data_IF_692680825401
#
_entry.id   IF_692680825401
#
_cell.length_a   1.000
_cell.length_b   1.000
_cell.length_c   1.000
_cell.angle_alpha   90.00
_cell.angle_beta   90.00
_cell.angle_gamma   90.00
#
_symmetry.space_group_name_H-M   'P 1'
#
loop_
_entity.id
_entity.type
_entity.pdbx_description
1 polymer ?
#
# COMPACT_ATOMS: atom_id res chain seq x y z
N UNK A 1 -11.72 20.23 -12.31
CA UNK A 1 -11.64 20.53 -11.14
C UNK A 1 -9.89 20.22 -11.00
N UNK A 2 -9.19 21.60 -10.07
CA UNK A 2 -7.77 21.71 -9.93
C UNK A 2 -6.88 20.32 -9.98
N UNK A 3 -7.59 19.28 -9.50
CA UNK A 3 -6.45 17.91 -8.73
C UNK A 3 -6.18 17.20 -10.58
N UNK A 4 -7.14 17.39 -11.41
CA UNK A 4 -6.77 17.05 -12.98
C UNK A 4 -6.16 17.54 -13.69
N UNK A 5 -5.98 19.22 -13.63
CA UNK A 5 -4.32 19.66 -13.88
C UNK A 5 -3.61 19.47 -13.39
N UNK A 6 -3.45 19.37 -11.90
CA UNK A 6 -2.01 19.22 -11.33
C UNK A 6 -1.52 17.23 -11.58
N UNK A 7 -2.43 16.60 -11.86
CA UNK A 7 -2.40 15.25 -12.34
C UNK A 7 -1.36 15.43 -13.43
N UNK A 8 -2.14 16.14 -15.00
CA UNK A 8 -1.72 16.20 -16.15
C UNK A 8 -0.29 17.06 -15.97
N UNK A 9 -0.13 17.76 -15.72
CA UNK A 9 1.26 18.54 -15.38
C UNK A 9 2.56 17.49 -14.62
N UNK A 10 2.10 16.65 -14.02
CA UNK A 10 2.86 15.91 -12.91
C UNK A 10 3.61 14.98 -14.15
N UNK A 11 2.28 14.52 -14.70
CA UNK A 11 2.70 13.16 -15.81
C UNK A 11 3.75 13.37 -16.77
N UNK A 12 3.64 15.20 -17.42
CA UNK A 12 4.18 15.91 -18.17
C UNK A 12 5.83 15.90 -17.59
N UNK A 13 5.68 16.77 -16.46
CA UNK A 13 7.09 17.37 -16.07
C UNK A 13 7.88 15.51 -15.06
N UNK A 14 7.58 14.82 -14.91
CA UNK A 14 8.14 13.57 -14.29
C UNK A 14 7.37 12.95 -15.06
N UNK A 15 7.88 12.53 -16.25
CA UNK A 15 8.02 11.15 -16.98
C UNK A 15 8.53 10.07 -16.19
N UNK A 16 7.71 9.18 -16.13
CA UNK A 16 8.63 8.31 -15.19
C UNK A 16 8.49 7.80 -13.62
N UNK A 17 7.60 9.21 -12.99
CA UNK A 17 7.93 9.48 -11.71
C UNK A 17 6.00 8.52 -11.53
N UNK A 18 5.89 8.14 -10.36
CA UNK A 18 4.50 7.32 -9.48
C UNK A 18 3.99 8.45 -8.15
N UNK A 19 2.97 9.24 -8.49
CA UNK A 19 2.44 10.29 -7.58
C UNK A 19 0.64 9.67 -7.78
N UNK A 20 0.52 9.62 -6.56
CA UNK A 20 -0.65 9.88 -6.20
C UNK A 20 -0.96 11.00 -5.50
N UNK A 21 -2.16 11.53 -6.29
CA UNK A 21 -2.44 13.16 -6.55
C UNK A 21 -4.41 12.84 -5.81
N UNK A 22 -4.70 13.26 -5.22
CA UNK A 22 -6.67 13.20 -4.77
C UNK A 22 -7.01 14.29 -4.00
N UNK A 23 -8.05 14.81 -3.98
CA UNK A 23 -8.77 15.81 -3.42
C UNK A 23 -9.42 15.11 -1.80
N UNK A 24 -9.45 15.25 -0.94
CA UNK A 24 -10.15 14.86 0.62
C UNK A 24 -10.97 16.11 0.71
N UNK A 25 -11.60 15.61 1.47
CA UNK A 25 -12.57 16.62 2.55
C UNK A 25 -13.46 18.10 1.84
N UNK A 26 -13.41 17.67 0.15
CA UNK A 26 -13.66 19.49 -0.59
C UNK A 26 -12.94 19.71 -0.54
N UNK A 27 -11.96 19.99 0.18
CA UNK A 27 -11.27 21.29 0.37
C UNK A 27 -9.47 21.13 0.64
N UNK A 28 -8.90 19.95 0.90
CA UNK A 28 -7.96 19.39 0.95
C UNK A 28 -7.34 18.72 -0.36
N UNK A 29 -6.26 19.01 -1.22
CA UNK A 29 -5.10 18.15 -2.15
C UNK A 29 -4.23 17.20 -1.49
N UNK A 30 -4.15 16.36 -1.82
CA UNK A 30 -3.43 15.31 -1.02
C UNK A 30 -2.60 15.17 -2.02
N UNK A 31 -0.76 14.96 -2.04
CA UNK A 31 -0.38 14.75 -3.15
C UNK A 31 0.69 13.57 -2.12
N UNK A 32 1.48 12.42 -2.87
CA UNK A 32 2.09 11.73 -2.61
C UNK A 32 2.95 11.00 -3.46
N UNK A 33 4.12 11.55 -3.45
CA UNK A 33 5.52 10.83 -4.13
C UNK A 33 5.80 9.26 -3.81
N UNK A 34 5.08 8.38 -4.83
CA UNK A 34 5.22 6.84 -4.40
C UNK A 34 6.48 5.95 -5.08
N UNK A 35 6.76 6.51 -6.35
CA UNK A 35 8.10 5.62 -6.88
C UNK A 35 8.88 6.79 -7.49
N UNK A 36 10.50 7.18 -7.95
CA UNK A 36 10.99 7.58 -8.68
C UNK A 36 12.37 7.23 -8.84
N UNK A 37 13.08 7.13 -9.60
CA UNK A 37 14.74 6.97 -10.11
C UNK A 37 16.01 7.56 -9.21
N UNK A 38 15.21 8.21 -7.96
CA UNK A 38 16.29 8.50 -7.08
C UNK A 38 15.52 8.08 -5.68
N UNK A 39 16.50 8.18 -4.87
CA UNK A 39 16.54 8.19 -3.24
C UNK A 39 15.94 9.58 -2.62
N UNK A 40 14.74 9.52 -2.28
CA UNK A 40 14.36 10.51 -1.50
C UNK A 40 14.38 10.82 -0.12
N UNK A 41 15.15 9.80 0.66
CA UNK A 41 15.24 9.57 1.73
C UNK A 41 16.96 9.99 2.40
N UNK A 42 17.24 10.10 3.05
CA UNK A 42 18.82 10.16 3.13
C UNK A 42 18.59 8.93 3.83
N UNK A 43 20.27 8.11 3.74
CA UNK A 43 20.69 6.92 4.53
C UNK A 43 20.45 7.01 6.01
N UNK A 44 20.65 8.46 6.14
CA UNK A 44 21.12 8.32 7.95
C UNK A 44 19.35 8.29 8.86
N UNK A 45 18.30 8.97 8.02
CA UNK A 45 16.57 8.94 8.47
C UNK A 45 15.96 7.77 8.45
N UNK A 46 16.93 6.64 7.60
CA UNK A 46 16.26 5.35 7.63
C UNK A 46 14.46 5.38 6.80
N UNK A 47 14.20 6.58 6.55
CA UNK A 47 12.54 6.65 6.08
C UNK A 47 12.40 6.03 5.09
N UNK A 48 11.20 5.41 4.87
CA UNK A 48 11.06 4.76 3.79
C UNK A 48 9.47 5.25 3.57
N UNK A 49 8.80 6.23 4.08
CA UNK A 49 7.33 7.18 4.18
C UNK A 49 7.43 8.21 4.83
N UNK A 50 6.65 9.02 4.54
CA UNK A 50 6.77 10.58 5.49
C UNK A 50 6.03 11.20 5.24
N UNK A 51 5.16 12.25 5.63
CA UNK A 51 4.52 13.72 5.30
C UNK A 51 5.62 14.81 5.17
N UNK A 52 5.26 15.44 3.97
CA UNK A 52 6.56 16.55 4.06
C UNK A 52 5.77 17.72 4.41
N UNK A 53 6.50 18.74 5.23
CA UNK A 53 5.96 20.28 6.27
C UNK A 53 5.81 20.54 4.81
N UNK A 54 5.40 21.58 3.93
CA UNK A 54 5.35 21.97 2.31
C UNK A 54 6.02 23.67 3.00
N UNK A 55 5.89 24.59 4.04
CA UNK A 55 6.97 25.94 4.55
C UNK A 55 8.21 25.51 5.00
N UNK A 56 8.59 23.81 5.51
CA UNK A 56 9.80 23.64 5.58
C UNK A 56 10.54 22.68 5.16
N UNK A 57 10.23 22.42 3.66
CA UNK A 57 11.07 21.59 2.56
C UNK A 57 12.58 21.43 3.09
N UNK A 58 13.07 23.04 2.68
CA UNK A 58 14.59 23.17 2.65
C UNK A 58 15.05 22.21 3.51
N UNK A 59 14.98 23.20 5.26
CA UNK A 59 15.32 22.41 6.30
C UNK A 59 15.41 20.87 6.41
N UNK A 60 14.35 20.19 6.07
CA UNK A 60 13.93 18.91 6.37
C UNK A 60 15.53 17.89 6.03
N UNK A 61 15.93 17.60 7.33
CA UNK A 61 17.19 16.83 7.12
C UNK A 61 16.57 15.44 6.38
N UNK A 62 15.71 14.94 6.73
CA UNK A 62 15.45 13.71 6.38
C UNK A 62 14.95 13.39 4.89
N UNK A 63 15.64 14.45 3.95
CA UNK A 63 15.01 14.61 2.34
C UNK A 63 16.41 14.21 2.22
N UNK A 64 16.59 14.22 0.68
CA UNK A 64 17.65 14.48 -0.03
C UNK A 64 17.48 15.57 -0.77
N UNK A 65 18.38 16.28 -1.60
CA UNK A 65 18.26 17.65 -1.99
C UNK A 65 17.36 17.67 -3.37
N UNK A 66 17.76 16.27 -3.87
CA UNK A 66 16.41 15.55 -5.53
C UNK A 66 15.30 15.98 -4.64
N UNK A 67 14.63 15.18 -3.50
CA UNK A 67 13.40 14.96 -3.30
C UNK A 67 12.93 16.11 -2.72
N UNK A 68 13.94 17.18 -2.41
CA UNK A 68 13.22 18.47 -1.65
C UNK A 68 13.25 19.51 -3.64
N UNK A 69 13.81 19.48 -4.21
CA UNK A 69 13.33 20.16 -5.42
C UNK A 69 12.60 19.80 -6.19
N UNK A 70 12.53 18.62 -6.16
CA UNK A 70 11.13 17.89 -6.93
C UNK A 70 9.59 18.34 -6.01
N UNK A 71 10.08 18.24 -4.35
CA UNK A 71 8.50 18.63 -3.72
C UNK A 71 7.94 20.34 -3.91
N UNK A 72 9.61 21.15 -3.79
CA UNK A 72 9.16 22.39 -4.07
C UNK A 72 8.88 22.78 -5.30
N UNK A 73 9.10 22.12 -6.68
CA UNK A 73 8.23 22.79 -7.27
C UNK A 73 7.17 22.54 -7.76
N UNK A 74 6.39 21.30 -6.67
CA UNK A 74 5.11 20.67 -6.60
C UNK A 74 4.07 21.56 -6.11
N UNK A 75 4.87 21.88 -5.17
CA UNK A 75 4.40 22.91 -3.88
C UNK A 75 4.30 24.51 -4.73
N UNK A 76 5.70 24.49 -5.81
CA UNK A 76 5.19 25.77 -6.13
C UNK A 76 4.20 26.04 -7.33
N UNK A 77 4.01 25.11 -8.38
CA UNK A 77 3.08 24.69 -9.42
C UNK A 77 1.74 24.87 -8.71
N UNK A 78 1.28 24.05 -7.44
CA UNK A 78 -0.40 23.82 -7.03
C UNK A 78 -0.37 25.35 -6.51
N UNK A 79 0.55 25.54 -5.36
CA UNK A 79 -0.11 27.30 -4.99
C UNK A 79 0.20 28.46 -6.00
N UNK A 80 0.63 28.32 -7.21
CA UNK A 80 0.01 29.03 -7.92
C UNK A 80 -1.39 29.28 -8.16
N UNK A 81 -2.14 28.02 -8.17
CA UNK A 81 -3.53 27.51 -8.11
C UNK A 81 -4.43 28.35 -6.88
N UNK A 82 -3.47 29.09 -5.76
CA UNK A 82 -4.41 28.94 -4.45
C UNK A 82 -4.69 30.30 -4.64
N UNK A 83 -5.85 30.68 -4.01
CA UNK A 83 -5.82 32.47 -3.67
C UNK A 83 -5.62 32.25 -2.02
N UNK A 84 -5.03 33.32 -1.38
CA UNK A 84 -4.98 33.76 0.01
C UNK A 84 -5.60 35.07 0.37
N UNK A 85 -6.66 34.85 1.15
CA UNK A 85 -7.18 36.38 1.62
C UNK A 85 -7.44 36.12 2.63
N UNK A 86 -6.50 35.81 3.24
CA UNK A 86 -6.32 35.57 4.97
C UNK A 86 -6.16 36.61 6.01
N UNK A 87 -7.28 37.54 6.69
CA UNK A 87 -6.79 38.46 7.48
C UNK A 87 -6.76 37.72 9.27
N UNK A 88 -6.08 38.32 9.55
CA UNK A 88 -5.45 37.54 10.99
C UNK A 88 -6.17 37.67 11.99
N UNK A 89 -7.36 38.89 12.02
CA UNK A 89 -7.93 39.16 12.44
C UNK A 89 -9.77 38.63 12.44
N UNK A 90 -10.24 38.19 11.48
CA UNK A 90 -11.43 38.09 11.40
C UNK A 90 -11.59 37.09 10.42
N UNK A 91 -10.85 36.34 9.53
CA UNK A 91 -11.43 35.05 8.75
C UNK A 91 -9.55 33.83 9.17
N UNK A 92 -10.02 33.16 9.73
CA UNK A 92 -9.21 31.62 9.99
C UNK A 92 -8.98 30.83 8.96
N UNK A 93 -8.26 30.90 7.98
CA UNK A 93 -7.66 30.33 6.86
C UNK A 93 -8.73 30.75 5.76
N UNK A 94 -9.26 31.15 4.94
CA UNK A 94 -9.76 31.85 3.73
C UNK A 94 -8.68 31.56 2.51
N UNK A 95 -8.47 30.19 2.52
CA UNK A 95 -7.84 29.58 1.11
C UNK A 95 -8.82 28.39 0.53
N UNK A 96 -8.20 28.70 -1.36
CA UNK A 96 -8.88 27.89 -2.07
C UNK A 96 -9.07 26.71 -1.60
N UNK A 97 -7.76 25.74 -1.16
CA UNK A 97 -8.07 24.47 -0.79
C UNK A 97 -6.42 24.61 0.16
N UNK A 98 -6.47 23.29 0.98
CA UNK A 98 -4.96 22.71 1.55
C UNK A 98 -4.08 21.99 1.17
N UNK A 99 -3.03 22.35 1.07
CA UNK A 99 -1.96 21.41 0.46
C UNK A 99 -1.55 20.21 1.52
N UNK A 100 -1.43 18.85 0.78
CA UNK A 100 -0.82 18.20 1.84
C UNK A 100 0.33 17.65 1.20
N UNK A 101 1.48 17.17 1.09
CA UNK A 101 3.11 16.90 0.85
C UNK A 101 3.29 15.40 1.56
N UNK A 102 3.80 14.26 0.58
CA UNK A 102 4.09 13.33 1.37
C UNK A 102 4.88 12.53 0.07
N UNK A 103 5.62 11.83 1.02
CA UNK A 103 6.62 10.30 0.39
C UNK A 103 6.27 8.91 0.82
N UNK A 104 5.47 8.27 0.03
CA UNK A 104 5.12 6.88 0.48
C UNK A 104 3.69 7.16 1.05
N UNK A 105 3.36 5.86 1.82
CA UNK A 105 2.12 5.97 2.56
C UNK A 105 2.30 5.08 3.42
N UNK A 106 1.22 4.93 4.66
CA UNK A 106 1.40 4.13 5.67
C UNK A 106 0.49 2.92 5.04
N UNK A 107 0.21 2.63 3.63
CA UNK A 107 -0.54 1.16 2.87
C UNK A 107 0.75 1.07 2.26
N UNK A 108 1.39 2.11 1.30
CA UNK A 108 2.69 1.75 0.36
C UNK A 108 3.60 2.59 0.67
N UNK A 109 4.71 2.01 1.52
CA UNK A 109 6.27 2.93 1.12
C UNK A 109 6.56 3.94 -0.31
N UNK A 110 7.46 4.31 -0.39
CA UNK A 110 8.19 4.79 -1.31
C UNK A 110 8.90 3.73 -1.65
N UNK A 111 9.29 3.69 -3.47
CA UNK A 111 10.18 2.44 -4.28
C UNK A 111 10.62 3.55 -5.24
N UNK A 112 12.22 2.76 -5.07
CA UNK A 112 12.86 3.38 -5.87
C UNK A 112 12.86 2.45 -6.91
N UNK A 113 12.45 2.66 -8.58
CA UNK A 113 12.61 2.15 -9.42
C UNK A 113 13.85 3.02 -10.18
N UNK A 114 14.99 2.18 -10.59
CA UNK A 114 16.31 3.03 -11.33
C UNK A 114 15.85 2.52 -12.80
N UNK A 115 15.77 3.29 -13.55
CA UNK A 115 15.93 3.19 -15.34
C UNK A 115 16.62 1.78 -15.39
N UNK A 116 15.38 1.17 -16.33
CA UNK A 116 15.22 -0.06 -16.55
C UNK A 116 16.89 -0.26 -17.51
N UNK A 117 17.73 -0.21 -17.06
CA UNK A 117 18.94 -0.97 -17.77
C UNK A 117 18.98 -2.15 -18.43
N UNK A 118 18.42 -2.15 -19.97
CA UNK A 118 18.24 -3.89 -20.09
C UNK A 118 19.32 -4.47 -20.08
N UNK A 119 19.40 -5.89 -18.59
CA UNK A 119 20.02 -6.93 -18.24
C UNK A 119 19.43 -7.83 -18.79
N UNK A 120 19.81 -8.85 -19.96
CA UNK A 120 19.43 -9.64 -20.72
C UNK A 120 19.92 -10.94 -19.96
N UNK A 121 20.31 -11.12 -18.75
CA UNK A 121 20.50 -12.11 -18.14
C UNK A 121 19.75 -12.09 -16.36
N UNK A 122 18.99 -12.59 -16.72
CA UNK A 122 18.41 -12.81 -15.28
C UNK A 122 18.14 -14.74 -15.29
N UNK A 123 18.58 -15.34 -14.25
CA UNK A 123 18.67 -16.68 -13.55
C UNK A 123 17.25 -17.40 -14.06
N UNK A 124 17.68 -18.13 -14.61
CA UNK A 124 16.70 -19.44 -14.52
C UNK A 124 15.56 -19.52 -12.77
N UNK A 125 14.28 -18.75 -12.54
CA UNK A 125 13.87 -19.00 -11.71
C UNK A 125 12.73 -19.59 -12.14
N UNK A 126 12.68 -20.98 -10.89
CA UNK A 126 11.23 -21.78 -11.16
C UNK A 126 9.91 -20.91 -11.26
N UNK A 127 9.13 -20.66 -12.10
CA UNK A 127 7.92 -19.89 -12.15
C UNK A 127 7.07 -21.54 -12.47
N UNK A 128 6.12 -21.34 -11.10
CA UNK A 128 4.66 -22.30 -11.47
C UNK A 128 3.06 -21.20 -11.39
N UNK A 129 2.57 -21.78 -11.92
CA UNK A 129 1.38 -20.83 -11.82
C UNK A 129 0.77 -20.75 -10.50
N UNK A 130 -0.56 -20.01 -10.08
CA UNK A 130 -0.73 -19.65 -9.08
C UNK A 130 -1.92 -20.39 -9.11
N UNK A 131 -2.40 -21.90 -8.43
CA UNK A 131 -3.82 -22.41 -9.01
C UNK A 131 -4.79 -21.70 -8.72
N UNK A 132 -5.95 -22.17 -9.17
CA UNK A 132 -7.43 -21.53 -9.14
C UNK A 132 -7.83 -21.07 -7.73
N UNK A 133 -7.52 -22.39 -6.63
CA UNK A 133 -7.97 -21.65 -5.29
C UNK A 133 -6.99 -21.14 -4.55
N UNK A 134 -5.70 -20.89 -4.67
CA UNK A 134 -4.76 -19.90 -4.22
C UNK A 134 -5.26 -18.20 -5.35
N UNK A 135 -5.83 -18.33 -6.26
CA UNK A 135 -6.47 -17.31 -7.10
C UNK A 135 -7.29 -16.19 -6.49
N UNK A 136 -8.56 -17.05 -6.04
CA UNK A 136 -9.62 -17.30 -5.53
C UNK A 136 -9.72 -16.47 -4.15
N UNK A 137 -8.91 -17.26 -3.45
CA UNK A 137 -8.43 -16.61 -1.48
C UNK A 137 -7.74 -14.88 -2.09
N UNK A 138 -6.51 -15.20 -2.97
CA UNK A 138 -5.81 -13.56 -3.05
C UNK A 138 -7.09 -12.53 -3.52
N UNK A 139 -8.26 -12.71 -4.72
CA UNK A 139 -8.79 -12.20 -5.01
C UNK A 139 -9.65 -11.97 -3.53
N UNK A 140 -10.29 -12.53 -3.28
CA UNK A 140 -11.30 -12.21 -2.17
C UNK A 140 -10.72 -11.11 -0.69
N UNK A 141 -9.25 -11.62 -0.56
CA UNK A 141 -8.55 -11.30 0.39
C UNK A 141 -8.25 -9.81 0.11
N UNK A 142 -7.80 -9.37 -1.45
CA UNK A 142 -6.57 -8.43 -1.99
C UNK A 142 -5.71 -8.06 -1.44
N UNK A 143 -5.56 -7.08 -0.36
CA UNK A 143 -4.44 -6.18 0.32
C UNK A 143 -4.56 -6.47 1.60
N UNK A 144 -5.66 -7.78 2.49
CA UNK A 144 -6.16 -7.80 3.53
C UNK A 144 -5.32 -8.89 4.27
N UNK A 145 -4.89 -9.55 5.17
CA UNK A 145 -4.36 -10.72 5.72
C UNK A 145 -5.15 -11.41 6.78
N UNK A 146 -5.13 -12.04 7.33
CA UNK A 146 -5.16 -12.99 8.53
C UNK A 146 -4.54 -13.04 9.64
N UNK A 147 -4.36 -12.44 10.50
CA UNK A 147 -3.56 -11.94 11.50
C UNK A 147 -3.82 -12.47 13.19
N UNK A 148 -2.71 -12.40 13.97
CA UNK A 148 -2.92 -12.79 15.45
C UNK A 148 -2.62 -11.16 16.04
N UNK A 149 -3.74 -10.99 16.88
CA UNK A 149 -3.48 -9.84 17.76
C UNK A 149 -3.15 -9.22 19.51
N UNK A 150 -2.16 -8.94 19.70
CA UNK A 150 -1.58 -8.71 21.26
C UNK A 150 -2.83 -8.52 22.22
N UNK A 151 -4.05 -8.18 21.65
CA UNK A 151 -5.33 -8.06 22.42
C UNK A 151 -5.52 -8.85 23.32
N UNK A 152 -5.68 -8.14 24.65
CA UNK A 152 -6.18 -9.55 26.07
C UNK A 152 -7.68 -9.85 25.61
N UNK A 153 -8.58 -9.48 25.04
CA UNK A 153 -9.85 -9.31 24.53
C UNK A 153 -10.03 -10.70 23.51
N UNK A 154 -8.93 -10.70 22.17
CA UNK A 154 -9.05 -11.65 21.30
C UNK A 154 -7.65 -12.30 20.95
N UNK A 155 -7.13 -12.66 22.67
CA UNK A 155 -5.75 -13.36 22.16
C UNK A 155 -6.12 -14.80 21.73
N UNK A 156 -4.99 -15.18 20.83
CA UNK A 156 -5.28 -16.72 20.05
C UNK A 156 -6.33 -16.29 19.03
N UNK A 157 -7.34 -15.38 18.75
CA UNK A 157 -7.75 -15.55 17.28
C UNK A 157 -7.22 -14.89 16.36
N UNK A 158 -7.91 -15.25 15.27
CA UNK A 158 -7.09 -14.64 13.75
C UNK A 158 -7.85 -13.71 12.77
N UNK A 159 -7.54 -12.55 13.52
CA UNK A 159 -8.51 -11.63 12.40
C UNK A 159 -8.03 -11.12 10.99
N UNK A 160 -9.13 -10.50 10.54
CA UNK A 160 -8.50 -9.97 9.45
C UNK A 160 -7.85 -8.76 9.79
N UNK A 161 -6.89 -8.32 8.75
CA UNK A 161 -6.31 -6.96 8.70
C UNK A 161 -5.29 -6.67 7.47
N UNK A 162 -4.86 -5.58 7.82
CA UNK A 162 -4.13 -4.84 6.51
C UNK A 162 -2.51 -4.96 7.31
N UNK A 163 -1.67 -5.32 6.28
CA UNK A 163 -0.12 -4.15 6.45
C UNK A 163 -0.28 -3.09 6.61
N UNK A 164 0.19 -2.67 7.82
CA UNK A 164 0.95 -1.06 7.85
C UNK A 164 1.98 -1.00 7.55
N UNK A 165 2.84 0.14 7.05
CA UNK A 165 4.03 0.64 7.37
C UNK A 165 4.43 1.87 7.89
N UNK A 166 5.36 1.32 8.48
CA UNK A 166 6.25 2.52 10.09
C UNK A 166 6.42 3.68 9.19
N UNK A 167 7.63 4.52 9.41
CA UNK A 167 7.84 5.44 8.89
C UNK A 167 9.78 4.89 8.18
N UNK A 168 9.85 4.26 9.30
CA UNK A 168 11.32 3.40 8.86
C UNK A 168 11.56 2.04 8.27
N UNK A 169 10.24 1.58 7.71
CA UNK A 169 9.86 0.32 7.14
C UNK A 169 9.27 -0.88 8.10
N UNK A 170 9.16 -0.49 9.23
CA UNK A 170 8.31 -1.70 10.34
C UNK A 170 7.20 -1.73 9.63
N UNK A 171 6.82 -3.29 9.53
CA UNK A 171 5.61 -3.72 9.32
C UNK A 171 4.66 -4.15 10.17
N UNK A 172 3.57 -3.18 10.39
CA UNK A 172 2.44 -3.72 11.53
C UNK A 172 1.14 -3.96 10.79
N UNK A 173 0.56 -5.10 11.70
CA UNK A 173 -0.52 -5.77 11.28
C UNK A 173 -1.50 -4.92 12.00
N UNK A 174 -2.58 -3.77 10.97
CA UNK A 174 -3.60 -3.14 11.56
C UNK A 174 -4.92 -3.85 11.56
N UNK A 175 -5.73 -4.37 12.18
CA UNK A 175 -6.85 -5.04 12.67
C UNK A 175 -7.49 -3.87 11.75
N UNK A 176 -8.46 -4.80 11.04
CA UNK A 176 -9.70 -3.87 10.23
C UNK A 176 -10.79 -4.35 11.53
N UNK A 177 -11.20 -3.04 11.71
CA UNK A 177 -12.89 -2.93 12.68
C UNK A 177 -13.80 -2.23 11.94
N UNK A 178 -15.01 -2.28 11.95
CA UNK A 178 -16.04 -2.58 11.47
C UNK A 178 -16.96 -1.61 12.36
N UNK A 179 -17.14 -0.93 11.63
CA UNK A 179 -18.40 0.16 12.67
C UNK A 179 -20.41 -0.45 12.33
N UNK A 180 -20.16 -0.95 11.39
CA UNK A 180 -21.64 -1.72 10.84
C UNK A 180 -21.25 -2.97 10.51
N UNK A 181 -22.35 -3.64 10.98
CA UNK A 181 -22.77 -5.18 10.87
C UNK A 181 -22.94 -5.19 9.49
N UNK A 182 -23.46 -4.48 8.71
CA UNK A 182 -23.74 -5.01 7.25
C UNK A 182 -22.70 -4.91 6.53
N UNK A 183 -21.60 -4.23 6.69
CA UNK A 183 -20.14 -3.77 6.07
C UNK A 183 -19.23 -4.99 6.40
N UNK A 184 -19.67 -5.81 7.67
CA UNK A 184 -18.95 -6.65 8.06
C UNK A 184 -19.21 -8.13 7.45
N UNK A 185 -20.42 -8.08 7.49
CA UNK A 185 -21.43 -9.38 6.17
C UNK A 185 -20.94 -9.33 5.07
N UNK A 186 -21.46 -7.92 4.26
CA UNK A 186 -20.92 -7.74 3.00
C UNK A 186 -19.18 -8.29 2.82
N UNK A 187 -18.10 -8.03 3.80
CA UNK A 187 -17.20 -8.42 3.83
C UNK A 187 -17.28 -9.95 3.89
N UNK A 188 -17.95 -10.86 4.80
CA UNK A 188 -17.62 -11.84 4.92
C UNK A 188 -18.10 -13.15 4.06
N UNK A 189 -19.33 -12.57 3.41
CA UNK A 189 -20.27 -13.57 2.28
C UNK A 189 -18.77 -13.27 0.91
N UNK A 190 -18.13 -12.49 0.50
CA UNK A 190 -17.08 -12.15 -0.25
C UNK A 190 -15.80 -12.97 0.13
N UNK A 191 -15.69 -13.55 1.59
CA UNK A 191 -14.79 -14.53 2.38
C UNK A 191 -15.00 -15.68 1.84
N UNK A 192 -16.34 -16.10 2.36
CA UNK A 192 -17.00 -17.23 1.73
C UNK A 192 -16.85 -18.07 0.83
N UNK A 193 -17.84 -16.98 -0.11
CA UNK A 193 -17.66 -17.45 -1.85
C UNK A 193 -16.31 -17.55 -2.11
N UNK A 194 -15.30 -17.73 -1.50
CA UNK A 194 -14.01 -17.83 -1.51
C UNK A 194 -13.49 -19.34 -0.89
N UNK A 195 -14.71 -19.78 -0.58
CA UNK A 195 -14.52 -20.83 1.01
C UNK A 195 -13.89 -20.69 2.11
N UNK A 196 -13.50 -19.29 2.34
CA UNK A 196 -12.98 -18.53 3.72
C UNK A 196 -14.21 -18.44 4.66
N UNK A 197 -14.36 -19.53 5.99
CA UNK A 197 -15.35 -19.70 7.07
C UNK A 197 -15.12 -18.14 8.33
N UNK A 198 -15.52 -17.28 8.05
CA UNK A 198 -15.39 -16.07 9.41
C UNK A 198 -16.58 -16.15 10.08
N UNK A 199 -16.38 -15.03 11.16
CA UNK A 199 -17.58 -14.90 11.72
C UNK A 199 -17.27 -13.35 12.27
N UNK A 200 -18.16 -12.66 13.12
CA UNK A 200 -17.95 -11.45 13.05
C UNK A 200 -17.72 -11.04 15.01
N UNK A 201 -17.01 -10.57 15.31
CA UNK A 201 -16.80 -10.80 16.49
C UNK A 201 -17.71 -10.18 17.71
N UNK A 202 -18.58 -8.83 17.02
CA UNK A 202 -19.06 -8.03 17.27
C UNK A 202 -19.79 -6.91 16.76
N UNK A 203 -20.73 -6.03 17.66
CA UNK A 203 -21.06 -5.11 16.90
C UNK A 203 -20.73 -3.56 17.31
N UNK A 204 -20.40 -2.37 16.93
CA UNK A 204 -19.64 -1.37 17.32
C UNK A 204 -18.56 -1.27 17.93
N UNK A 205 -17.67 -1.77 16.37
CA UNK A 205 -15.95 -2.28 16.76
C UNK A 205 -15.50 -3.34 16.78
N UNK A 206 -16.19 -4.25 15.92
CA UNK A 206 -16.02 -5.59 16.13
C UNK A 206 -14.89 -6.08 14.78
N UNK A 207 -14.49 -7.31 14.77
CA UNK A 207 -13.53 -7.31 13.73
C UNK A 207 -13.77 -8.96 13.09
N UNK A 208 -13.20 -9.47 12.16
CA UNK A 208 -13.60 -10.64 11.45
C UNK A 208 -13.02 -11.56 11.92
N UNK A 209 -13.30 -12.29 12.44
CA UNK A 209 -12.60 -13.61 13.18
C UNK A 209 -12.44 -14.70 11.74
N UNK A 210 -11.15 -15.82 11.44
CA UNK A 210 -11.17 -17.01 10.62
C UNK A 210 -12.02 -17.99 11.59
N UNK A 211 -12.66 -18.59 11.60
CA UNK A 211 -12.80 -19.95 11.82
C UNK A 211 -12.46 -20.77 11.13
N UNK A 212 -12.04 -20.87 9.62
CA UNK A 212 -11.42 -21.77 9.05
C UNK A 212 -12.16 -21.85 7.33
N UNK A 213 -11.67 -22.91 6.67
CA UNK A 213 -12.15 -23.15 5.34
C UNK A 213 -12.91 -24.08 5.43
N UNK A 214 -13.78 -23.99 3.92
CA UNK A 214 -15.00 -25.36 3.42
C UNK A 214 -14.32 -26.59 3.04
N UNK A 215 -14.41 -27.34 3.46
CA UNK A 215 -13.58 -29.27 2.97
C UNK A 215 -13.20 -29.13 1.40
N UNK A 216 -14.57 -28.31 0.64
CA UNK A 216 -13.88 -28.20 -1.13
C UNK A 216 -12.84 -27.44 -1.05
N UNK A 217 -12.38 -26.28 -0.27
CA UNK A 217 -11.16 -25.53 -0.57
C UNK A 217 -9.79 -26.23 0.01
N UNK A 218 -10.27 -26.54 1.24
CA UNK A 218 -8.93 -27.57 2.01
C UNK A 218 -8.53 -28.27 0.73
N UNK A 219 -9.57 -29.33 0.13
CA UNK A 219 -8.80 -30.03 -0.85
C UNK A 219 -8.23 -30.00 -1.88
N UNK A 220 -8.93 -29.16 -2.33
CA UNK A 220 -8.35 -28.01 -3.40
C UNK A 220 -7.01 -27.54 -3.55
N UNK A 221 -7.07 -26.72 -2.11
CA UNK A 221 -5.55 -26.59 -1.76
C UNK A 221 -4.82 -27.21 -1.57
N UNK A 222 -4.95 -28.28 -0.72
CA UNK A 222 -4.42 -29.63 -0.52
C UNK A 222 -3.56 -30.10 -2.39
N UNK A 223 -4.39 -30.30 -3.21
CA UNK A 223 -4.04 -30.76 -4.66
C UNK A 223 -2.99 -29.88 -5.47
N UNK A 224 -3.23 -28.53 -5.25
CA UNK A 224 -2.50 -27.61 -5.42
C UNK A 224 -1.12 -27.75 -4.89
N UNK A 225 -1.39 -27.94 -3.61
CA UNK A 225 0.17 -28.09 -2.76
C UNK A 225 0.86 -29.35 -3.17
N UNK A 226 0.45 -30.43 -3.74
CA UNK A 226 1.03 -31.47 -4.14
C UNK A 226 1.56 -31.10 -5.51
N UNK A 227 0.50 -30.62 -6.30
CA UNK A 227 1.15 -29.83 -7.97
C UNK A 227 2.41 -29.71 -7.71
N UNK A 228 2.67 -28.56 -7.31
CA UNK A 228 3.86 -27.47 -6.85
C UNK A 228 4.98 -28.14 -6.25
N UNK A 229 4.58 -28.89 -5.26
CA UNK A 229 5.99 -29.77 -5.05
C UNK A 229 6.43 -30.64 -5.84
N UNK A 230 5.74 -31.21 -6.23
CA UNK A 230 5.73 -32.21 -8.03
C UNK A 230 6.74 -31.22 -8.96
N UNK A 231 6.35 -30.42 -9.32
CA UNK A 231 6.56 -29.41 -10.62
C UNK A 231 7.73 -28.73 -9.63
N UNK A 232 8.49 -28.23 -8.39
CA UNK A 232 9.57 -27.68 -7.77
C UNK A 232 10.49 -29.29 -7.93
N UNK A 233 10.36 -30.41 -7.29
CA UNK A 233 11.22 -31.80 -7.14
C UNK A 233 11.66 -32.03 -9.10
N UNK A 234 10.56 -31.76 -10.31
CA UNK A 234 11.28 -31.97 -11.27
C UNK A 234 11.91 -30.98 -12.03
N UNK A 235 11.60 -30.11 -11.39
CA UNK A 235 12.47 -28.51 -11.64
C UNK A 235 13.62 -28.05 -11.73
N UNK A 236 13.92 -28.85 -9.87
CA UNK A 236 14.97 -29.16 -8.98
C UNK A 236 15.83 -30.60 -9.98
N UNK A 237 15.16 -31.30 -10.17
CA UNK A 237 16.65 -32.59 -10.94
C UNK A 237 16.65 -31.82 -12.20
N UNK A 238 15.83 -31.69 -12.98
CA UNK A 238 16.86 -30.67 -14.20
C UNK A 238 17.54 -29.57 -13.56
N UNK A 239 17.74 -29.20 -12.86
CA UNK A 239 18.88 -27.90 -12.33
C UNK A 239 20.32 -28.88 -12.14
N UNK A 240 19.87 -29.96 -11.61
CA UNK A 240 21.21 -30.46 -11.17
C UNK A 240 21.52 -31.29 -12.16
N UNK A 241 20.81 -31.99 -12.88
CA UNK A 241 21.20 -32.78 -13.96
C UNK A 241 22.17 -31.92 -15.02
N UNK A 242 22.10 -30.58 -14.75
CA UNK A 242 22.92 -29.40 -16.09
C UNK A 242 24.23 -29.05 -14.92
N UNK A 243 24.74 -29.69 -14.36
CA UNK A 243 25.48 -28.82 -13.22
C UNK A 243 26.69 -29.80 -13.28
N UNK A 244 26.45 -31.28 -14.11
CA UNK A 244 27.62 -32.43 -13.71
C UNK A 244 27.92 -32.37 -15.27
#
# INVERSE_FOLDING_TARGET
VIVGLVRAWLKETYAGYKFSARRENCHSIHIRLMKADFEAFTKESGKVQGDVNHHHIHSDKSLTDRAKDVMMNICDFIMSYNFDDSAPMTDYFHTNFYLTLGIGSYKQPYKVEPPKLGSKDKPEVFKHPEGPAHKAMRRALGKARFGIIESRKYAGEIILGEDCFGSRGEVYFWPKEYSSAKMAQKRIDKLEEAGIKCEPTGYNGGYIRLLGYTPEMRDSLERERQEYAAAYQAWYSKQNLKTI
#
